data_IF_608701024070
#
_entry.id   IF_608701024070
#
_cell.length_a   1.000
_cell.length_b   1.000
_cell.length_c   1.000
_cell.angle_alpha   90.00
_cell.angle_beta   90.00
_cell.angle_gamma   90.00
#
_symmetry.space_group_name_H-M   'P 1'
#
loop_
_entity.id
_entity.type
_entity.pdbx_description
1 polymer ?
#
# COMPACT_ATOMS: atom_id res chain seq x y z
N UNK A 1 -11.13 17.79 2.04
CA UNK A 1 -10.07 17.15 2.44
C UNK A 1 -9.98 15.55 3.14
N UNK A 2 -9.48 14.51 2.99
CA UNK A 2 -9.65 13.76 4.17
C UNK A 2 -9.07 13.86 5.15
N UNK A 3 -9.24 13.69 6.59
CA UNK A 3 -8.22 13.88 8.04
C UNK A 3 -8.72 12.74 9.49
N UNK A 4 -8.51 12.95 9.94
CA UNK A 4 -8.75 11.88 11.60
C UNK A 4 -10.27 11.61 11.91
N UNK A 5 -10.25 10.92 11.67
CA UNK A 5 -12.35 10.38 12.19
C UNK A 5 -12.97 9.84 10.98
N UNK A 6 -12.39 10.09 9.60
CA UNK A 6 -13.12 10.49 8.47
C UNK A 6 -13.29 8.95 8.26
N UNK A 7 -14.47 9.00 7.88
CA UNK A 7 -15.49 7.56 7.66
C UNK A 7 -15.22 7.05 6.03
N UNK A 8 -13.89 6.77 5.83
CA UNK A 8 -13.89 6.27 4.52
C UNK A 8 -15.15 5.32 3.75
N UNK A 9 -15.22 4.53 3.74
CA UNK A 9 -16.58 3.71 3.35
C UNK A 9 -17.89 4.59 2.92
N UNK A 10 -18.12 5.48 3.93
CA UNK A 10 -19.26 6.14 3.62
C UNK A 10 -18.82 7.50 2.18
N UNK A 11 -17.59 7.88 2.49
CA UNK A 11 -17.28 9.14 1.08
C UNK A 11 -17.15 8.04 0.02
N UNK A 12 -16.60 7.15 0.05
CA UNK A 12 -16.39 6.35 -1.22
C UNK A 12 -17.77 5.69 -1.98
N UNK A 13 -18.74 5.55 -1.09
CA UNK A 13 -19.94 5.11 -1.39
C UNK A 13 -20.91 6.83 -1.90
N UNK A 14 -20.79 7.60 -1.33
CA UNK A 14 -21.23 8.65 -1.19
C UNK A 14 -20.64 8.92 -2.77
N UNK A 15 -19.32 9.18 -3.00
CA UNK A 15 -18.89 9.31 -4.10
C UNK A 15 -19.15 8.79 -5.31
N UNK A 16 -19.38 7.55 -5.52
CA UNK A 16 -20.05 6.64 -6.48
C UNK A 16 -20.97 6.62 -6.59
N UNK A 17 -22.07 7.56 -5.59
CA UNK A 17 -23.63 7.41 -5.93
C UNK A 17 -23.87 8.78 -6.59
N UNK A 18 -22.86 9.95 -6.29
CA UNK A 18 -22.70 11.25 -6.95
C UNK A 18 -22.14 10.67 -8.88
N UNK A 19 -20.89 10.28 -8.65
CA UNK A 19 -20.45 9.66 -10.00
C UNK A 19 -21.84 9.02 -10.82
N UNK A 20 -22.70 8.64 -10.25
CA UNK A 20 -24.03 7.44 -11.01
C UNK A 20 -23.42 6.25 -11.49
N UNK A 21 -22.19 5.95 -10.76
CA UNK A 21 -21.46 4.55 -10.92
C UNK A 21 -22.20 3.47 -9.97
N UNK A 22 -22.17 3.97 -8.96
CA UNK A 22 -22.34 3.08 -7.56
C UNK A 22 -21.66 1.60 -7.20
N UNK A 23 -22.07 1.06 -6.47
CA UNK A 23 -21.01 -0.02 -6.03
C UNK A 23 -21.88 -1.26 -6.42
N UNK A 24 -21.33 -2.61 -6.72
CA UNK A 24 -21.54 -3.64 -7.34
C UNK A 24 -20.54 -4.85 -6.79
N UNK A 25 -21.67 -5.71 -6.85
CA UNK A 25 -21.14 -6.83 -6.59
C UNK A 25 -19.63 -7.23 -7.91
N UNK A 26 -18.32 -7.75 -7.06
CA UNK A 26 -17.23 -8.07 -7.93
C UNK A 26 -16.23 -6.95 -8.00
N UNK A 27 -16.99 -5.95 -7.38
CA UNK A 27 -16.23 -4.32 -7.73
C UNK A 27 -14.55 -4.42 -6.80
N UNK A 28 -13.77 -4.04 -7.18
CA UNK A 28 -12.40 -3.69 -6.33
C UNK A 28 -12.15 -2.37 -6.00
N UNK A 29 -12.06 -2.13 -5.19
CA UNK A 29 -11.94 -1.02 -4.57
C UNK A 29 -10.43 -0.72 -4.48
N UNK A 30 -9.48 0.21 -5.00
CA UNK A 30 -8.32 0.54 -4.64
C UNK A 30 -8.56 1.88 -3.86
N UNK A 31 -7.50 2.29 -2.51
CA UNK A 31 -7.51 2.97 -1.99
C UNK A 31 -6.63 3.31 -1.66
N UNK A 32 -5.39 4.45 -2.28
CA UNK A 32 -4.25 4.71 -1.60
C UNK A 32 -3.42 5.44 -0.29
N UNK A 33 -2.98 4.66 0.62
CA UNK A 33 -2.88 4.75 2.04
C UNK A 33 -2.62 5.61 2.38
N UNK A 34 -2.53 7.31 2.45
CA UNK A 34 -2.43 8.47 2.70
C UNK A 34 -4.27 8.96 3.31
N UNK A 35 -5.22 8.45 2.41
CA UNK A 35 -6.30 8.61 2.49
C UNK A 35 -6.61 7.33 4.04
N UNK A 36 -6.12 6.47 3.92
CA UNK A 36 -6.20 5.73 5.13
C UNK A 36 -5.79 5.81 5.77
N UNK A 37 -4.21 6.40 6.13
CA UNK A 37 -3.69 7.17 7.28
C UNK A 37 -4.01 7.77 7.62
N UNK A 38 -4.57 9.11 7.03
CA UNK A 38 -5.05 10.46 7.44
C UNK A 38 -6.42 10.15 8.32
N UNK A 39 -7.18 9.17 7.42
CA UNK A 39 -8.54 8.88 8.55
C UNK A 39 -8.17 7.99 9.78
N UNK A 40 -7.25 7.25 10.11
CA UNK A 40 -7.09 6.78 11.45
C UNK A 40 -5.94 7.69 11.97
N UNK A 41 -5.78 8.94 11.57
CA UNK A 41 -4.80 9.34 12.70
C UNK A 41 -3.42 9.20 12.92
N UNK A 42 -3.27 8.58 11.91
CA UNK A 42 -1.30 8.06 11.63
C UNK A 42 -0.52 9.30 10.93
N UNK A 43 -0.89 10.42 11.74
CA UNK A 43 -0.20 11.43 11.37
C UNK A 43 0.79 11.92 12.51
N UNK A 44 2.17 12.60 12.55
CA UNK A 44 3.09 12.55 13.34
C UNK A 44 3.82 13.77 12.93
N UNK A 45 3.66 14.75 14.02
CA UNK A 45 4.44 16.25 13.85
C UNK A 45 6.01 15.92 14.65
N UNK A 46 6.83 16.12 13.85
CA UNK A 46 8.42 16.02 14.59
C UNK A 46 8.76 17.25 14.75
N UNK A 47 8.47 18.07 15.43
CA UNK A 47 8.74 19.26 15.39
C UNK A 47 9.37 19.08 16.48
N UNK A 48 8.58 18.14 17.54
CA UNK A 48 9.62 18.35 19.52
C UNK A 48 10.09 17.25 19.66
N UNK A 49 10.26 15.87 18.33
CA UNK A 49 10.59 14.46 18.65
C UNK A 49 12.15 14.91 18.88
N UNK A 50 13.01 13.85 19.74
CA UNK A 50 14.05 13.92 20.28
C UNK A 50 14.35 12.90 19.74
N UNK A 51 15.89 13.32 18.98
CA UNK A 51 15.95 11.98 17.81
C UNK A 51 17.34 11.09 18.68
N UNK A 52 17.22 9.59 18.53
CA UNK A 52 17.96 8.94 18.62
C UNK A 52 19.38 9.19 18.56
N UNK A 53 20.61 8.27 19.46
CA UNK A 53 21.45 8.74 18.57
C UNK A 53 22.37 7.85 17.79
N UNK A 54 21.43 6.55 17.29
CA UNK A 54 21.30 5.93 16.12
C UNK A 54 20.88 6.59 14.98
N UNK A 55 19.94 7.26 15.09
CA UNK A 55 19.12 8.75 14.24
C UNK A 55 20.28 9.45 14.18
N UNK A 56 20.55 10.21 14.83
CA UNK A 56 21.91 11.40 14.29
C UNK A 56 23.00 10.70 13.39
N UNK A 57 23.60 9.67 14.00
CA UNK A 57 24.74 8.96 12.81
C UNK A 57 23.85 8.89 11.52
N UNK A 58 22.87 7.81 11.38
CA UNK A 58 22.34 8.03 9.71
C UNK A 58 22.14 8.93 9.25
N UNK A 59 21.38 10.20 10.25
CA UNK A 59 21.10 11.41 9.66
C UNK A 59 22.35 11.91 8.60
N UNK A 60 23.35 12.14 9.45
CA UNK A 60 24.79 12.52 8.82
C UNK A 60 25.47 11.18 7.90
N UNK A 61 24.47 10.21 7.39
CA UNK A 61 25.23 9.19 6.08
C UNK A 61 24.00 9.43 5.43
N UNK A 62 23.15 10.12 5.66
CA UNK A 62 22.31 10.34 4.60
C UNK A 62 21.54 11.73 4.05
N UNK A 63 22.16 12.76 5.00
CA UNK A 63 21.52 13.84 5.30
C UNK A 63 20.49 14.61 5.17
N UNK A 64 19.66 13.62 5.73
CA UNK A 64 18.19 13.64 6.09
C UNK A 64 18.42 14.27 7.59
N UNK A 65 17.45 14.94 8.10
CA UNK A 65 16.90 15.11 9.44
C UNK A 65 16.93 14.14 10.74
N UNK A 66 17.36 14.14 11.33
CA UNK A 66 17.66 13.36 12.76
C UNK A 66 16.33 13.15 13.22
N UNK A 67 15.50 14.37 13.57
CA UNK A 67 14.37 13.80 13.64
C UNK A 67 13.75 12.54 12.76
N UNK A 68 13.56 13.30 10.95
CA UNK A 68 13.11 12.34 10.08
C UNK A 68 13.70 11.08 10.46
N UNK A 69 14.50 10.98 10.20
CA UNK A 69 15.09 9.22 10.51
C UNK A 69 15.01 8.39 11.63
N UNK A 70 14.81 9.43 12.61
CA UNK A 70 14.45 8.82 14.22
C UNK A 70 12.93 8.33 13.83
N UNK A 71 12.17 9.24 13.17
CA UNK A 71 10.70 8.60 12.97
C UNK A 71 10.63 7.19 12.10
N UNK A 72 11.77 7.26 10.69
CA UNK A 72 11.68 5.94 9.65
C UNK A 72 12.56 4.79 10.83
N UNK A 73 12.60 5.05 11.78
CA UNK A 73 13.49 4.28 12.40
C UNK A 73 12.88 3.50 13.26
N UNK A 74 11.79 3.94 14.18
CA UNK A 74 10.41 3.56 14.68
C UNK A 74 9.83 2.38 14.02
N UNK A 75 9.47 3.15 12.66
CA UNK A 75 8.38 2.04 11.89
C UNK A 75 9.26 1.57 10.96
N UNK A 76 10.44 1.36 11.57
CA UNK A 76 11.54 0.11 11.04
C UNK A 76 11.70 -0.96 11.65
N UNK A 77 11.80 -2.73 11.35
CA UNK A 77 12.31 -3.60 12.05
C UNK A 77 13.88 -3.81 11.65
N UNK A 78 14.61 -3.41 10.32
CA UNK A 78 15.63 -3.45 10.05
C UNK A 78 16.24 -2.30 8.89
N UNK A 79 17.11 -2.08 8.91
CA UNK A 79 17.99 -0.81 8.10
C UNK A 79 18.56 -1.84 7.51
N UNK A 80 18.52 -1.36 5.85
CA UNK A 80 19.13 -2.53 4.96
C UNK A 80 19.80 -1.68 3.84
N UNK A 81 19.87 -0.68 3.95
CA UNK A 81 20.83 0.50 2.95
C UNK A 81 20.59 2.26 3.85
N UNK A 82 21.77 2.69 4.16
CA UNK A 82 21.49 3.84 4.52
C UNK A 82 23.00 4.79 3.77
N UNK A 83 22.61 5.45 2.79
CA UNK A 83 23.94 6.24 2.21
C UNK A 83 22.99 7.63 1.68
N UNK A 84 23.69 8.68 1.12
CA UNK A 84 23.87 9.79 0.32
C UNK A 84 21.96 10.03 0.02
N UNK A 85 21.58 8.76 -1.42
CA UNK A 85 21.06 8.76 -2.14
C UNK A 85 19.57 8.06 -1.66
N UNK A 86 19.87 6.71 -0.66
CA UNK A 86 18.61 6.05 -0.22
C UNK A 86 18.83 5.76 1.11
N UNK A 87 17.35 6.06 2.05
CA UNK A 87 17.27 5.22 3.39
C UNK A 87 16.51 4.22 3.13
N UNK A 88 17.11 2.95 2.41
CA UNK A 88 15.90 1.85 2.53
C UNK A 88 16.06 1.04 3.78
N UNK A 89 14.68 0.44 4.36
CA UNK A 89 13.98 -0.29 5.36
C UNK A 89 13.41 -1.08 5.10
N UNK A 90 13.14 -2.04 6.14
CA UNK A 90 12.12 -3.14 5.89
C UNK A 90 11.41 -2.56 7.55
N UNK A 91 10.04 -2.56 6.93
CA UNK A 91 8.72 -1.79 7.48
C UNK A 91 8.93 -2.98 8.61
N UNK A 92 7.65 -2.64 9.81
CA UNK A 92 7.47 -3.35 10.75
C UNK A 92 6.35 -4.85 10.49
N UNK A 93 6.25 -4.29 9.19
CA UNK A 93 4.73 -5.04 8.71
C UNK A 93 5.39 -6.21 7.66
N UNK A 94 7.18 -5.89 7.45
CA UNK A 94 8.02 -6.74 6.32
C UNK A 94 7.86 -6.32 4.99
N UNK A 95 7.58 -5.32 4.53
CA UNK A 95 7.97 -4.56 2.77
C UNK A 95 9.27 -4.07 3.25
N UNK A 96 9.79 -4.18 2.21
CA UNK A 96 11.28 -3.43 1.82
C UNK A 96 11.30 -2.22 0.72
N UNK A 97 11.01 -0.70 1.46
CA UNK A 97 10.49 0.16 1.00
C UNK A 97 11.70 1.41 1.20
N UNK A 98 11.50 2.33 0.52
CA UNK A 98 12.40 4.03 1.02
C UNK A 98 11.36 4.71 2.70
N UNK A 99 12.41 5.13 3.72
CA UNK A 99 11.45 5.75 4.26
C UNK A 99 10.84 4.87 5.11
N UNK A 100 10.42 3.77 5.13
CA UNK A 100 9.05 2.99 5.85
C UNK A 100 7.82 3.62 5.46
N UNK A 101 7.64 3.93 4.15
CA UNK A 101 6.38 4.35 3.70
C UNK A 101 6.53 6.02 4.17
N UNK A 102 7.28 6.77 5.51
CA UNK A 102 7.06 7.88 5.71
C UNK A 102 6.62 8.58 4.31
N UNK A 103 5.85 9.51 4.18
CA UNK A 103 5.62 10.72 3.26
C UNK A 103 5.37 11.79 3.60
N UNK A 104 5.71 12.97 3.19
CA UNK A 104 5.38 14.43 3.57
C UNK A 104 4.08 14.83 2.57
N UNK A 105 4.01 14.37 1.48
CA UNK A 105 3.18 14.93 0.03
C UNK A 105 1.86 14.46 0.77
N UNK A 106 1.36 15.66 0.21
CA UNK A 106 -0.47 16.19 0.76
C UNK A 106 -0.51 15.74 1.70
N UNK A 107 0.49 16.14 2.49
CA UNK A 107 0.31 16.35 4.28
C UNK A 107 0.07 17.80 4.87
N UNK A 108 -0.74 18.18 5.72
CA UNK A 108 -0.37 19.25 6.13
C UNK A 108 0.24 19.93 7.30
N UNK A 109 1.03 20.82 7.76
CA UNK A 109 1.69 21.11 7.80
C UNK A 109 3.50 21.05 8.20
N UNK A 110 4.09 21.49 8.07
CA UNK A 110 5.56 21.67 7.56
C UNK A 110 6.45 20.28 8.56
N UNK A 111 6.03 20.17 9.04
CA UNK A 111 7.02 18.82 10.22
C UNK A 111 6.19 17.98 10.52
N UNK A 112 4.44 18.04 9.74
CA UNK A 112 3.74 16.46 9.93
C UNK A 112 4.31 15.57 8.81
N UNK A 113 3.97 14.27 9.26
CA UNK A 113 4.12 13.38 7.78
C UNK A 113 2.98 12.33 8.30
N UNK A 114 3.11 11.61 7.37
CA UNK A 114 1.98 10.26 7.56
C UNK A 114 2.75 9.27 7.57
N UNK A 115 2.03 8.13 8.59
CA UNK A 115 2.72 6.80 8.31
C UNK A 115 1.97 5.93 7.63
N UNK A 116 2.63 4.35 7.33
CA UNK A 116 1.65 3.42 6.50
C UNK A 116 0.38 2.86 7.93
N UNK A 117 -0.68 2.72 7.48
CA UNK A 117 -1.46 2.07 8.62
C UNK A 117 -1.23 1.06 9.14
N UNK A 118 -1.53 1.17 10.74
CA UNK A 118 -0.77 0.06 11.49
C UNK A 118 -0.95 -1.42 11.23
N UNK A 119 -1.91 -1.86 11.01
CA UNK A 119 -2.62 -3.28 10.02
C UNK A 119 -3.27 -2.54 9.16
N UNK A 120 -2.69 -2.60 8.11
CA UNK A 120 -3.55 -2.76 6.31
C UNK A 120 -4.27 -3.31 5.85
N UNK A 121 -4.25 -4.72 6.20
CA UNK A 121 -5.29 -5.88 6.06
C UNK A 121 -6.28 -5.69 7.15
N UNK A 122 -6.20 -5.43 7.98
CA UNK A 122 -7.47 -4.66 8.98
C UNK A 122 -8.27 -3.66 8.62
N UNK A 123 -7.41 -2.95 8.00
CA UNK A 123 -8.17 -1.66 7.20
C UNK A 123 -8.75 -1.81 5.77
N UNK A 124 -8.50 -2.31 5.07
CA UNK A 124 -8.87 -3.04 3.94
C UNK A 124 -10.26 -3.91 4.54
N UNK A 125 -10.16 -4.67 5.74
CA UNK A 125 -11.25 -5.55 6.46
C UNK A 125 -12.32 -4.25 6.69
N UNK A 126 -12.15 -3.06 7.72
CA UNK A 126 -12.83 -2.49 7.81
C UNK A 126 -13.91 -1.56 6.93
N UNK A 127 -13.15 -1.43 6.03
CA UNK A 127 -13.43 -0.61 4.76
C UNK A 127 -14.41 -1.29 3.59
N UNK A 128 -14.17 -2.79 3.58
CA UNK A 128 -15.37 -3.75 2.90
C UNK A 128 -16.20 -3.86 3.97
N UNK A 129 -16.15 -4.35 4.94
CA UNK A 129 -17.32 -4.54 5.97
C UNK A 129 -18.37 -3.36 6.41
N UNK A 130 -17.95 -2.15 6.39
CA UNK A 130 -18.54 -0.90 6.15
C UNK A 130 -19.15 -1.01 4.62
N UNK A 131 -18.53 -1.01 3.63
CA UNK A 131 -19.40 -0.68 2.34
C UNK A 131 -20.38 -1.78 1.93
N UNK A 132 -19.98 -3.63 2.44
CA UNK A 132 -20.66 -3.98 2.44
C UNK A 132 -22.64 -4.09 3.22
N UNK A 133 -22.06 -3.61 4.10
CA UNK A 133 -23.35 -3.33 5.64
C UNK A 133 -23.94 -2.31 4.39
N UNK A 134 -23.49 -1.33 4.17
CA UNK A 134 -24.55 0.01 3.21
C UNK A 134 -24.82 0.10 1.91
N UNK A 135 -24.12 -1.48 1.45
CA UNK A 135 -25.00 -1.67 -0.12
C UNK A 135 -25.29 -2.76 -0.20
N UNK A 136 -25.04 -3.38 0.49
CA UNK A 136 -25.58 -5.24 0.55
C UNK A 136 -24.39 -5.66 -0.70
N UNK A 137 -23.12 -5.15 -0.92
CA UNK A 137 -22.74 -5.56 -2.34
C UNK A 137 -21.13 -6.45 -1.55
N UNK A 138 -20.84 -7.39 -2.14
CA UNK A 138 -19.83 -8.12 -2.02
C UNK A 138 -18.54 -7.70 -3.05
N UNK A 139 -17.81 -7.18 -2.24
CA UNK A 139 -16.52 -6.37 -3.33
C UNK A 139 -14.91 -6.68 -2.45
N UNK A 140 -13.82 -6.42 -3.38
CA UNK A 140 -12.42 -6.64 -3.22
C UNK A 140 -12.09 -5.27 -2.27
N UNK A 141 -11.51 -4.78 -1.82
CA UNK A 141 -10.33 -3.50 -1.12
C UNK A 141 -8.96 -4.07 -1.05
N UNK A 142 -8.46 -3.20 -2.09
CA UNK A 142 -6.69 -2.82 -2.06
C UNK A 142 -6.28 -1.80 -1.46
N UNK A 143 -5.80 -1.60 -0.36
CA UNK A 143 -4.82 -0.26 -0.13
C UNK A 143 -3.74 -0.61 -0.35
N UNK A 144 -2.96 0.51 -1.15
CA UNK A 144 -2.08 0.58 -1.90
C UNK A 144 -0.72 1.85 -1.56
N UNK A 145 0.68 1.85 -1.73
CA UNK A 145 1.70 2.53 -1.38
C UNK A 145 2.30 2.86 -2.73
N UNK A 146 2.85 3.60 -3.20
CA UNK A 146 3.81 3.90 -4.53
C UNK A 146 5.30 3.62 -3.95
N UNK A 147 6.15 2.57 -4.45
CA UNK A 147 7.37 2.16 -4.13
C UNK A 147 8.01 2.02 -5.71
N UNK A 148 9.34 2.25 -5.14
CA UNK A 148 10.37 2.29 -6.10
C UNK A 148 10.64 0.84 -6.48
N UNK A 149 11.53 0.22 -7.66
CA UNK A 149 11.42 -1.44 -8.12
C UNK A 149 13.26 -1.38 -8.19
N UNK A 150 13.54 -2.23 -7.27
CA UNK A 150 14.85 -2.77 -8.25
C UNK A 150 15.04 -2.65 -9.58
N UNK A 151 16.47 -1.97 -10.02
CA UNK A 151 16.66 -2.19 -11.39
C UNK A 151 15.81 -1.41 -12.96
N UNK A 152 14.88 -0.77 -12.04
CA UNK A 152 14.00 -0.37 -13.06
C UNK A 152 13.96 1.50 -12.55
N UNK A 153 13.45 2.12 -13.28
CA UNK A 153 12.99 3.67 -13.46
C UNK A 153 11.78 3.88 -13.05
N UNK A 154 11.64 4.34 -12.29
CA UNK A 154 9.84 5.16 -11.79
C UNK A 154 9.49 4.31 -10.73
N UNK A 155 8.06 4.91 -10.17
CA UNK A 155 7.47 4.14 -9.27
C UNK A 155 6.42 3.74 -9.70
N UNK A 156 5.69 2.43 -8.81
CA UNK A 156 4.39 2.17 -9.30
C UNK A 156 3.87 2.15 -7.82
N UNK A 157 2.32 1.29 -8.05
CA UNK A 157 1.64 1.20 -6.63
C UNK A 157 1.55 -0.22 -6.50
N UNK A 158 1.86 -0.74 -5.24
CA UNK A 158 1.60 -1.76 -4.77
C UNK A 158 0.93 -2.19 -3.47
N UNK A 159 0.47 -3.14 -3.49
CA UNK A 159 -0.57 -4.01 -2.73
C UNK A 159 -0.15 -3.75 -0.97
N UNK A 160 -0.39 -3.02 -0.28
CA UNK A 160 -0.12 -2.90 1.42
C UNK A 160 -0.98 -3.88 2.42
N UNK A 161 -2.28 -3.69 1.57
CA UNK A 161 -3.21 -4.25 2.65
C UNK A 161 -4.20 -4.90 1.46
N UNK A 162 -5.03 -6.03 2.01
CA UNK A 162 -6.07 -6.75 1.07
C UNK A 162 -7.03 -7.23 1.89
N UNK A 163 -8.15 -6.91 1.25
CA UNK A 163 -9.49 -8.09 1.72
C UNK A 163 -10.33 -8.25 0.83
N UNK A 164 -11.15 -9.65 0.91
CA UNK A 164 -12.19 -10.21 0.12
C UNK A 164 -11.67 -10.73 -1.33
N UNK A 165 -10.56 -10.27 -1.70
CA UNK A 165 -10.18 -11.32 -2.62
C UNK A 165 -8.56 -12.00 -2.73
N UNK A 166 -7.86 -13.02 -3.60
CA UNK A 166 -7.03 -13.29 -3.53
C UNK A 166 -5.75 -12.64 -4.20
N UNK A 167 -4.44 -12.17 -3.55
CA UNK A 167 -3.66 -11.08 -3.96
C UNK A 167 -3.32 -12.19 -5.81
N UNK A 168 -3.37 -13.46 -6.30
CA UNK A 168 -2.82 -13.99 -7.24
C UNK A 168 -3.66 -14.20 -8.15
N UNK A 169 -3.43 -14.40 -8.97
CA UNK A 169 -4.03 -16.12 -10.26
C UNK A 169 -3.01 -16.56 -10.24
N UNK A 170 -3.11 -17.65 -9.65
CA UNK A 170 -2.46 -19.01 -9.95
C UNK A 170 -2.63 -19.67 -10.94
N UNK A 171 -1.73 -19.92 -12.11
CA UNK A 171 -1.46 -20.63 -13.12
C UNK A 171 -1.25 -21.85 -13.22
N UNK A 172 -0.20 -22.25 -12.40
CA UNK A 172 0.58 -23.48 -11.83
C UNK A 172 0.08 -24.61 -12.01
N UNK A 173 0.22 -25.60 -12.64
CA UNK A 173 -0.69 -26.61 -13.03
C UNK A 173 -1.59 -26.66 -14.09
N UNK A 174 -1.96 -25.53 -14.58
CA UNK A 174 -2.74 -25.26 -15.65
C UNK A 174 -2.01 -25.32 -16.90
N UNK A 175 -2.92 -26.27 -17.86
CA UNK A 175 -1.97 -25.85 -19.57
C UNK A 175 -2.42 -24.55 -20.11
N UNK A 176 -1.16 -24.76 -21.37
CA UNK A 176 -1.83 -22.87 -22.32
C UNK A 176 -2.42 -24.14 -23.33
N UNK A 177 -2.50 -22.98 -24.85
CA UNK A 177 -3.00 -23.34 -25.52
C UNK A 177 -2.61 -24.83 -26.72
N UNK A 178 -1.10 -24.81 -26.71
CA UNK A 178 -0.55 -25.97 -26.61
C UNK A 178 -0.64 -26.79 -25.84
N UNK A 179 -1.23 -27.05 -24.87
CA UNK A 179 -0.83 -28.30 -23.33
C UNK A 179 0.25 -27.94 -23.09
N UNK A 180 1.57 -27.20 -22.84
CA UNK A 180 2.22 -27.00 -21.92
C UNK A 180 1.86 -26.59 -20.53
N UNK A 181 2.27 -27.66 -19.94
CA UNK A 181 2.06 -27.17 -18.39
C UNK A 181 2.91 -25.67 -18.03
N UNK A 182 2.08 -24.95 -17.33
CA UNK A 182 2.86 -23.89 -16.88
C UNK A 182 3.09 -24.40 -15.19
N UNK A 183 4.22 -23.85 -15.26
CA UNK A 183 4.94 -24.81 -13.65
C UNK A 183 5.48 -23.48 -12.84
N UNK A 184 5.69 -22.30 -13.76
CA UNK A 184 5.75 -20.87 -12.56
C UNK A 184 4.92 -19.85 -12.45
N UNK A 185 4.11 -20.17 -13.53
CA UNK A 185 3.07 -18.74 -13.64
C UNK A 185 2.13 -18.52 -12.22
N UNK A 186 2.80 -17.72 -11.62
CA UNK A 186 2.07 -16.77 -10.69
C UNK A 186 1.85 -15.37 -10.76
N UNK A 187 0.61 -15.28 -11.22
CA UNK A 187 0.23 -13.36 -11.14
C UNK A 187 -0.06 -12.63 -10.29
N UNK A 188 1.03 -11.53 -9.54
CA UNK A 188 0.27 -10.80 -8.20
C UNK A 188 -0.34 -9.93 -8.67
N UNK A 189 -2.00 -10.06 -8.98
CA UNK A 189 -2.90 -9.58 -9.52
C UNK A 189 -3.44 -8.27 -8.76
N UNK A 190 -3.30 -8.19 -7.20
CA UNK A 190 -3.29 -7.06 -6.34
C UNK A 190 -2.42 -6.18 -7.02
N UNK A 191 -1.22 -6.10 -7.19
CA UNK A 191 -0.39 -5.05 -7.57
C UNK A 191 -0.55 -4.81 -9.22
N UNK A 192 -1.08 -6.01 -9.87
CA UNK A 192 -1.68 -5.65 -11.17
C UNK A 192 -3.02 -3.98 -11.06
N UNK A 193 -3.78 -4.61 -9.96
CA UNK A 193 -5.04 -3.88 -9.93
C UNK A 193 -4.62 -2.32 -8.91
N UNK A 194 -3.72 -2.33 -8.24
CA UNK A 194 -3.37 -1.38 -7.59
C UNK A 194 -2.61 -0.09 -8.54
N UNK A 195 -1.74 -0.88 -9.78
CA UNK A 195 -0.67 -0.23 -10.88
C UNK A 195 -1.86 0.53 -11.63
N UNK A 196 -2.79 -0.25 -11.66
CA UNK A 196 -4.09 -0.01 -13.10
C UNK A 196 -4.86 1.38 -11.92
N UNK A 197 -5.03 1.22 -11.07
CA UNK A 197 -5.93 2.00 -9.91
C UNK A 197 -5.02 3.69 -10.28
N UNK A 198 -4.29 3.32 -10.33
CA UNK A 198 -2.75 4.82 -10.17
C UNK A 198 -3.13 5.40 -11.79
N UNK A 199 -3.70 4.99 -12.36
CA UNK A 199 -3.66 5.61 -13.60
C UNK A 199 -4.63 6.57 -13.50
N UNK A 200 -5.23 6.62 -12.84
CA UNK A 200 -6.77 7.42 -12.41
C UNK A 200 -6.76 8.25 -11.30
N UNK A 201 -5.91 7.33 -10.66
CA UNK A 201 -6.13 8.44 -9.25
C UNK A 201 -5.13 9.19 -9.27
N UNK A 202 -3.76 9.16 -9.75
CA UNK A 202 -3.00 10.35 -9.84
C UNK A 202 -1.95 10.11 -8.71
N UNK A 203 -0.52 10.96 -8.53
CA UNK A 203 0.23 11.20 -7.48
C UNK A 203 0.11 12.91 -7.29
N UNK A 204 -0.54 13.48 -7.69
CA UNK A 204 -0.18 15.01 -7.90
C UNK A 204 -1.43 15.88 -7.14
N UNK A 205 -2.04 16.47 -7.34
CA UNK A 205 -3.23 17.74 -7.60
C UNK A 205 -4.56 16.83 -7.98
N UNK A 206 -4.76 15.65 -7.98
CA UNK A 206 -6.01 14.72 -8.97
C UNK A 206 -6.98 14.55 -7.71
N UNK A 207 -6.30 15.02 -6.56
CA UNK A 207 -7.57 14.47 -5.74
C UNK A 207 -8.52 13.60 -5.26
N UNK A 208 -7.81 11.98 -6.05
CA UNK A 208 -8.91 10.89 -6.49
C UNK A 208 -8.13 10.12 -5.52
N UNK A 209 -8.19 9.74 -3.87
CA UNK A 209 -7.91 9.40 -3.16
C UNK A 209 -8.25 7.64 -3.30
N UNK A 210 -8.98 7.18 -4.12
CA UNK A 210 -9.95 5.76 -4.57
C UNK A 210 -10.16 6.17 -5.62
N UNK A 211 -10.19 4.67 -6.49
CA UNK A 211 -10.82 4.16 -7.84
C UNK A 211 -11.39 2.85 -7.40
N UNK A 212 -12.98 2.30 -8.60
CA UNK A 212 -13.17 1.02 -8.74
C UNK A 212 -12.53 0.35 -9.34
N UNK A 213 -12.11 -0.76 -9.54
CA UNK A 213 -12.14 -1.53 -10.47
C UNK A 213 -13.09 -2.84 -11.53
N UNK A 214 -13.92 -2.44 -12.25
CA UNK A 214 -14.54 -3.40 -11.99
C UNK A 214 -14.73 -4.42 -13.87
N UNK A 215 -15.65 -5.38 -13.76
CA UNK A 215 -15.78 -6.43 -14.67
C UNK A 215 -14.95 -7.26 -15.21
N UNK A 216 -13.78 -7.26 -13.62
CA UNK A 216 -12.53 -8.38 -13.62
C UNK A 216 -13.94 -9.89 -13.78
N UNK A 217 -13.25 -10.68 -14.37
CA UNK A 217 -13.86 -12.28 -14.40
C UNK A 217 -13.26 -13.27 -13.80
N UNK A 218 -11.56 -12.99 -13.85
CA UNK A 218 -10.98 -14.18 -13.11
C UNK A 218 -10.40 -14.14 -11.95
N UNK A 219 -10.72 -12.69 -10.77
CA UNK A 219 -10.57 -12.71 -9.41
C UNK A 219 -11.29 -13.87 -8.56
N UNK A 220 -10.51 -14.20 -7.76
CA UNK A 220 -10.69 -15.50 -6.45
C UNK A 220 -11.42 -14.47 -5.66
N UNK A 221 -12.48 -14.57 -5.22
CA UNK A 221 -13.24 -13.86 -3.84
C UNK A 221 -12.58 -14.84 -2.54
N UNK A 222 -11.85 -14.39 -1.57
CA UNK A 222 -11.31 -15.14 -0.67
C UNK A 222 -11.59 -14.40 1.13
N UNK A 223 -11.83 -15.05 1.87
CA UNK A 223 -12.36 -14.52 2.90
C UNK A 223 -11.51 -13.46 3.52
N UNK A 224 -10.24 -14.28 4.10
CA UNK A 224 -8.63 -13.78 4.90
C UNK A 224 -8.08 -13.85 3.97
N UNK A 225 -7.48 -13.06 3.14
CA UNK A 225 -6.53 -12.54 2.11
C UNK A 225 -5.36 -12.29 3.50
N UNK A 226 -3.78 -12.10 2.89
CA UNK A 226 -3.04 -11.45 3.80
C UNK A 226 -2.17 -10.89 2.50
N UNK A 227 -1.86 -9.49 3.09
CA UNK A 227 -0.85 -8.43 1.91
C UNK A 227 0.50 -9.24 1.97
N UNK A 228 0.51 -9.58 3.21
CA UNK A 228 2.24 -10.57 3.39
C UNK A 228 2.30 -11.67 2.55
N UNK A 229 1.40 -12.31 1.87
CA UNK A 229 1.43 -13.63 1.17
C UNK A 229 2.40 -12.44 -0.59
N UNK A 230 2.29 -11.34 -0.79
CA UNK A 230 2.88 -10.98 -1.56
C UNK A 230 4.75 -10.22 -1.29
N UNK A 231 4.57 -10.32 -0.01
CA UNK A 231 5.97 -10.29 0.91
C UNK A 231 7.29 -11.75 0.25
N UNK A 232 7.90 -11.32 -0.42
CA UNK A 232 8.79 -13.06 -0.66
C UNK A 232 9.69 -13.11 0.64
N UNK A 233 9.59 -14.43 0.90
CA UNK A 233 10.63 -15.13 1.82
C UNK A 233 11.82 -15.16 1.65
N UNK A 234 12.84 -15.12 3.32
CA UNK A 234 14.09 -14.97 2.67
C UNK A 234 14.88 -15.91 2.22
N UNK A 235 14.09 -17.18 2.11
CA UNK A 235 14.65 -18.38 0.79
C UNK A 235 14.55 -18.10 -0.28
N UNK A 236 13.61 -17.49 -0.73
CA UNK A 236 13.05 -17.44 -1.73
C UNK A 236 13.27 -15.54 -2.80
N UNK A 237 14.52 -14.88 -1.83
CA UNK A 237 14.69 -13.76 -1.94
C UNK A 237 15.49 -13.92 -3.10
N UNK A 238 15.90 -13.70 -4.16
CA UNK A 238 16.72 -13.66 -5.36
C UNK A 238 17.60 -12.39 -5.39
N UNK A 239 17.57 -11.54 -4.74
CA UNK A 239 19.02 -10.39 -4.25
C UNK A 239 19.58 -10.72 -2.39
N UNK A 240 19.10 -11.95 -1.84
CA UNK A 240 19.74 -12.04 -0.87
C UNK A 240 20.82 -12.41 -1.11
N UNK A 241 22.01 -11.18 -0.03
CA UNK A 241 23.47 -11.10 -0.49
C UNK A 241 24.05 -10.60 -1.68
N UNK A 242 22.92 -9.64 -2.33
CA UNK A 242 23.18 -8.14 -3.26
C UNK A 242 23.27 -6.92 -2.89
N UNK A 243 22.34 -7.02 -1.45
CA UNK A 243 22.08 -5.63 -0.82
C UNK A 243 22.34 -5.30 -0.22
#
# INVERSE_FOLDING_TARGET
MIGPGDRLAEMVVQAALRLRVGVRNGDILVIGQKAVSKSEGELVDISNLKPSARAMELARKTGRSAAFVDLVLRNSSKVVRADKTALIVRTRQGWTCLNAGVDKSNVKGDSTFALLPRDPDASARRVRSSISRMTGKNIGVIITDTHSRPFRLGQVEETIGIAGISPFIDYRGSKDLFGYELRFKNVAVADELAGAAELVMGQGREATPAAIVRGLRRIRFQERPRSSALVVSRREDLFRGTL
#
